data_IF_419620661267
#
_entry.id   IF_419620661267
#
_cell.length_a   1.000
_cell.length_b   1.000
_cell.length_c   1.000
_cell.angle_alpha   90.00
_cell.angle_beta   90.00
_cell.angle_gamma   90.00
#
_symmetry.space_group_name_H-M   'P 1'
#
loop_
_entity.id
_entity.type
_entity.pdbx_description
1 polymer ?
#
# COMPACT_ATOMS: atom_id res chain seq x y z
N UNK A 1 2.18 2.30 39.28
CA UNK A 1 0.71 1.77 39.80
C UNK A 1 -0.28 2.73 38.61
N UNK A 2 0.25 3.74 38.60
CA UNK A 2 -0.68 4.49 36.95
C UNK A 2 -0.14 4.00 35.73
N UNK A 3 1.25 3.89 35.28
CA UNK A 3 1.77 2.96 34.12
C UNK A 3 0.92 2.08 33.69
N UNK A 4 0.56 1.38 33.98
CA UNK A 4 -0.02 -0.39 34.08
C UNK A 4 -1.41 0.56 33.36
N UNK A 5 -2.40 1.15 33.85
CA UNK A 5 -3.64 2.03 33.60
C UNK A 5 -3.47 2.72 32.19
N UNK A 6 -2.28 3.25 32.17
CA UNK A 6 -1.79 4.01 30.90
C UNK A 6 -1.84 3.11 29.48
N UNK A 7 -0.97 2.14 29.91
CA UNK A 7 -0.70 1.23 29.14
C UNK A 7 -2.09 0.78 28.77
N UNK A 8 -2.73 0.12 28.78
CA UNK A 8 -4.05 -0.30 29.20
C UNK A 8 -5.17 0.91 27.93
N UNK A 9 -5.22 1.86 28.53
CA UNK A 9 -5.34 3.11 27.65
C UNK A 9 -4.84 3.11 26.37
N UNK A 10 -3.64 2.97 26.26
CA UNK A 10 -3.17 3.48 24.85
C UNK A 10 -3.36 1.84 24.05
N UNK A 11 -3.63 0.59 24.65
CA UNK A 11 -3.85 -0.14 23.54
C UNK A 11 -5.29 -0.53 23.06
N UNK A 12 -6.12 -0.25 24.13
CA UNK A 12 -7.52 0.06 24.11
C UNK A 12 -8.00 0.91 23.13
N UNK A 13 -6.64 2.20 23.03
CA UNK A 13 -7.22 3.34 22.14
C UNK A 13 -6.62 2.76 20.47
N UNK A 14 -5.40 2.19 20.59
CA UNK A 14 -4.96 1.70 19.14
C UNK A 14 -5.83 0.84 18.74
N UNK A 15 -6.46 -0.22 19.28
CA UNK A 15 -7.10 -1.02 19.05
C UNK A 15 -8.38 -0.45 17.75
N UNK A 16 -9.09 0.18 19.00
CA UNK A 16 -10.28 1.12 18.35
C UNK A 16 -10.11 1.55 17.28
N UNK A 17 -8.79 2.64 17.14
CA UNK A 17 -7.97 3.36 16.12
C UNK A 17 -7.97 2.52 14.92
N UNK A 18 -7.36 0.90 15.03
CA UNK A 18 -7.10 0.34 14.23
C UNK A 18 -8.77 -0.43 13.63
N UNK A 19 -9.44 -0.80 14.34
CA UNK A 19 -10.41 -1.20 13.51
C UNK A 19 -11.15 -0.02 12.57
N UNK A 20 -11.43 1.08 13.21
CA UNK A 20 -11.91 2.36 12.41
C UNK A 20 -11.04 2.87 11.36
N UNK A 21 -9.83 2.91 11.19
CA UNK A 21 -8.83 2.79 9.86
C UNK A 21 -9.41 1.60 9.19
N UNK A 22 -9.48 0.46 9.37
CA UNK A 22 -9.93 -0.98 8.32
C UNK A 22 -11.47 -0.51 7.79
N UNK A 23 -12.13 0.21 8.45
CA UNK A 23 -13.73 0.96 7.63
C UNK A 23 -13.57 2.20 7.21
N UNK A 24 -12.36 2.96 7.41
CA UNK A 24 -12.50 4.71 6.76
C UNK A 24 -11.41 3.98 5.06
N UNK A 25 -10.69 3.39 5.37
CA UNK A 25 -9.68 2.81 3.87
C UNK A 25 -10.64 2.10 3.15
N UNK A 26 -11.51 1.38 3.28
CA UNK A 26 -12.24 0.72 2.53
C UNK A 26 -13.43 1.06 2.23
N UNK A 27 -13.97 2.17 3.04
CA UNK A 27 -15.18 3.38 2.42
C UNK A 27 -14.49 3.98 1.65
N UNK A 28 -13.03 4.95 1.93
CA UNK A 28 -12.94 5.86 1.42
C UNK A 28 -12.29 5.56 -0.57
N UNK A 29 -12.12 4.20 -0.16
CA UNK A 29 -11.41 3.76 -1.52
C UNK A 29 -12.71 3.31 -2.16
N UNK A 30 -14.09 3.15 -2.06
CA UNK A 30 -15.07 2.60 -2.66
C UNK A 30 -15.81 3.84 -2.85
N UNK A 31 -16.53 4.68 -2.01
CA UNK A 31 -16.89 6.09 -2.65
C UNK A 31 -16.62 6.78 -3.71
N UNK A 32 -14.77 6.52 -3.78
CA UNK A 32 -14.39 7.45 -5.01
C UNK A 32 -14.95 7.21 -6.25
N UNK A 33 -15.26 6.32 -6.32
CA UNK A 33 -16.23 5.41 -7.58
C UNK A 33 -17.53 6.06 -7.88
N UNK A 34 -18.26 6.70 -7.02
CA UNK A 34 -19.52 7.83 -7.04
C UNK A 34 -19.25 9.03 -7.08
N UNK A 35 -17.81 9.42 -7.06
CA UNK A 35 -18.16 11.23 -6.54
C UNK A 35 -17.25 11.31 -7.83
N UNK A 36 -16.75 10.64 -8.90
CA UNK A 36 -15.34 10.54 -10.08
C UNK A 36 -15.70 9.89 -10.64
N UNK A 37 -16.14 10.39 -12.03
CA UNK A 37 -15.69 9.95 -14.01
C UNK A 37 -14.95 8.23 -13.77
N UNK A 38 -15.21 7.59 -14.38
CA UNK A 38 -14.14 6.52 -14.15
C UNK A 38 -13.43 6.72 -15.11
N UNK A 39 -13.34 7.73 -16.24
CA UNK A 39 -12.20 8.00 -17.23
C UNK A 39 -11.22 8.86 -15.82
N UNK A 40 -12.02 9.65 -15.14
CA UNK A 40 -10.75 10.53 -14.39
C UNK A 40 -9.89 9.56 -12.98
N UNK A 41 -10.27 8.30 -12.43
CA UNK A 41 -10.02 7.63 -11.42
C UNK A 41 -8.79 7.69 -11.50
N UNK A 42 -7.82 7.37 -12.40
CA UNK A 42 -6.47 7.37 -12.61
C UNK A 42 -5.68 8.38 -12.03
N UNK A 43 -6.53 9.47 -12.51
CA UNK A 43 -5.89 11.31 -12.18
C UNK A 43 -6.63 11.68 -10.78
N UNK A 44 -7.56 11.04 -10.48
CA UNK A 44 -7.75 11.45 -8.82
C UNK A 44 -6.67 10.39 -7.67
N UNK A 45 -6.39 8.93 -8.18
CA UNK A 45 -5.25 8.42 -7.46
C UNK A 45 -4.35 8.81 -7.73
N UNK A 46 -3.73 9.30 -8.93
CA UNK A 46 -2.78 9.95 -8.69
C UNK A 46 -2.33 11.47 -7.56
N UNK A 47 -3.54 12.21 -8.12
CA UNK A 47 -3.15 13.51 -7.32
C UNK A 47 -3.53 13.04 -5.68
N UNK A 48 -4.49 12.08 -5.07
CA UNK A 48 -4.90 11.80 -4.21
C UNK A 48 -3.08 11.08 -3.30
N UNK A 49 -2.30 10.50 -4.16
CA UNK A 49 -1.11 9.77 -3.81
C UNK A 49 0.17 11.03 -3.99
N UNK A 50 -0.40 11.61 -4.72
CA UNK A 50 1.00 13.10 -4.70
C UNK A 50 0.80 13.54 -3.65
N UNK A 51 -0.41 13.96 -2.57
CA UNK A 51 -0.86 14.26 -1.47
C UNK A 51 -0.21 13.76 -0.21
N UNK A 52 -0.54 12.36 -0.28
CA UNK A 52 -0.64 11.64 0.54
C UNK A 52 1.01 11.73 0.86
N UNK A 53 1.70 11.72 -0.70
CA UNK A 53 3.67 12.05 -0.13
C UNK A 53 4.00 13.04 0.48
N UNK A 54 3.36 14.07 0.18
CA UNK A 54 3.32 15.67 0.37
C UNK A 54 3.22 15.26 2.05
N UNK A 55 2.39 14.97 2.79
CA UNK A 55 1.69 14.80 3.78
C UNK A 55 3.21 13.80 4.77
N UNK A 56 3.23 12.75 3.86
CA UNK A 56 4.18 11.51 4.44
C UNK A 56 5.41 12.21 4.62
N UNK A 57 5.99 13.32 3.95
CA UNK A 57 7.70 13.58 3.72
C UNK A 57 7.33 14.79 4.88
N UNK A 58 6.39 15.67 4.80
CA UNK A 58 6.59 16.79 5.90
C UNK A 58 5.66 16.77 7.00
N UNK A 59 4.84 15.51 7.58
CA UNK A 59 4.45 15.29 8.77
C UNK A 59 5.24 14.75 9.79
N UNK A 60 6.82 14.50 9.93
CA UNK A 60 7.77 13.98 10.97
C UNK A 60 8.31 15.79 11.29
N UNK A 61 8.43 16.81 10.21
CA UNK A 61 9.10 17.74 10.46
C UNK A 61 8.07 18.25 11.53
N UNK A 62 6.66 18.64 10.55
CA UNK A 62 5.63 19.33 11.06
C UNK A 62 5.10 18.37 12.73
N UNK A 63 5.40 17.63 12.99
CA UNK A 63 5.35 17.06 14.29
C UNK A 63 6.14 17.06 15.50
N UNK A 64 7.43 17.17 14.77
CA UNK A 64 8.65 17.28 15.31
C UNK A 64 8.77 19.12 16.20
N UNK A 65 8.27 20.12 15.05
CA UNK A 65 7.87 21.43 15.39
C UNK A 65 7.03 21.71 16.42
N UNK A 66 5.72 20.93 16.41
CA UNK A 66 4.46 21.03 16.77
C UNK A 66 4.56 20.34 18.68
N UNK A 67 5.40 19.34 18.70
CA UNK A 67 5.85 18.68 19.88
C UNK A 67 7.04 19.32 20.64
N UNK A 68 7.60 20.03 19.66
CA UNK A 68 8.22 21.37 20.21
C UNK A 68 8.26 22.51 21.27
N UNK A 69 6.94 22.95 20.69
CA UNK A 69 6.46 24.78 21.04
C UNK A 69 5.04 23.55 21.57
N UNK A 70 4.45 23.20 21.49
CA UNK A 70 3.19 22.76 22.04
C UNK A 70 3.66 21.50 23.19
N UNK A 71 2.42 21.30 23.92
CA UNK A 71 2.73 20.02 24.82
C UNK A 71 1.72 18.88 24.56
N UNK A 72 2.22 17.38 24.81
CA UNK A 72 1.30 16.28 24.25
C UNK A 72 -0.34 16.72 23.96
N UNK A 73 -0.42 17.33 25.09
CA UNK A 73 -2.27 17.32 25.38
C UNK A 73 -3.00 18.04 24.00
N UNK A 74 -1.42 19.25 23.98
CA UNK A 74 -2.36 20.15 22.89
C UNK A 74 -2.67 20.04 21.62
N UNK A 75 -1.08 18.51 21.21
CA UNK A 75 -0.84 17.97 19.76
C UNK A 75 -2.24 16.78 19.86
N UNK A 76 -2.50 16.28 20.92
CA UNK A 76 -3.74 15.05 20.96
C UNK A 76 -5.45 15.81 20.71
N UNK A 77 -5.08 17.11 21.24
CA UNK A 77 -6.06 18.19 20.77
C UNK A 77 -6.31 18.73 19.49
N UNK A 78 -5.37 19.00 18.74
CA UNK A 78 -5.23 19.63 17.33
C UNK A 78 -5.52 18.25 16.45
N UNK A 79 -4.93 16.82 16.75
CA UNK A 79 -5.28 15.84 15.83
C UNK A 79 -6.91 15.84 16.05
N UNK A 80 -7.32 15.68 16.72
CA UNK A 80 -9.03 15.39 17.37
C UNK A 80 -9.99 16.55 16.73
N UNK A 81 -9.28 17.76 16.48
CA UNK A 81 -9.95 19.12 15.79
C UNK A 81 -10.08 18.52 13.99
N UNK A 82 -8.72 18.18 13.82
CA UNK A 82 -8.44 17.80 12.28
C UNK A 82 -9.43 16.50 12.08
N UNK A 83 -9.61 15.16 12.78
CA UNK A 83 -10.96 14.69 12.59
C UNK A 83 -11.73 14.73 12.86
N UNK A 84 -12.45 15.81 13.64
CA UNK A 84 -14.03 16.20 13.37
C UNK A 84 -13.99 17.14 11.93
N UNK A 85 -12.69 17.90 12.00
CA UNK A 85 -12.98 18.55 10.66
C UNK A 85 -13.60 18.10 9.20
N UNK A 86 -12.69 16.56 8.94
CA UNK A 86 -12.99 15.16 8.09
C UNK A 86 -14.00 15.18 8.14
N UNK A 87 -14.54 14.58 9.53
CA UNK A 87 -15.77 13.96 9.68
C UNK A 87 -16.90 15.21 9.34
N UNK A 88 -16.85 16.22 9.42
CA UNK A 88 -17.68 17.55 9.24
C UNK A 88 -17.84 17.56 8.06
N UNK A 89 -16.99 17.32 6.79
CA UNK A 89 -16.65 17.79 5.35
C UNK A 89 -17.23 16.03 4.47
N UNK A 90 -17.18 14.90 5.34
CA UNK A 90 -17.27 14.21 4.75
C UNK A 90 -19.14 13.80 4.94
N UNK A 91 -19.53 14.63 6.53
CA UNK A 91 -20.89 14.73 6.67
C UNK A 91 -21.81 15.61 5.57
N UNK A 92 -20.68 16.35 4.81
CA UNK A 92 -21.72 17.21 3.36
C UNK A 92 -21.73 16.43 2.22
N UNK A 93 -20.85 15.04 2.20
CA UNK A 93 -20.81 14.68 0.47
C UNK A 93 -22.32 13.94 0.36
N UNK A 94 -22.67 14.17 -0.98
CA UNK A 94 -23.73 14.02 -1.53
C UNK A 94 -24.13 12.08 -0.88
N UNK A 95 -25.22 11.91 -0.26
CA UNK A 95 -25.51 10.57 -0.17
C UNK A 95 -26.31 10.20 -1.55
N UNK A 96 -25.81 9.11 -1.88
CA UNK A 96 -26.41 7.99 -3.06
C UNK A 96 -27.19 7.40 -2.03
N UNK A 97 -28.73 7.49 -2.54
CA UNK A 97 -30.03 6.26 -1.48
C UNK A 97 -29.30 4.97 -1.60
N UNK A 98 -28.47 4.64 -0.79
CA UNK A 98 -27.88 3.21 -0.76
C UNK A 98 -29.29 2.64 -0.61
N UNK A 99 -29.32 1.57 -1.51
CA UNK A 99 -30.21 0.35 -1.75
C UNK A 99 -30.33 -0.31 -0.55
N UNK A 100 -31.17 0.07 0.31
CA UNK A 100 -31.27 -0.34 1.89
C UNK A 100 -31.28 -1.70 1.79
N UNK A 101 -30.50 -2.91 1.47
CA UNK A 101 -31.08 -4.38 0.91
C UNK A 101 -31.29 -4.61 3.12
N UNK A 102 -32.26 -5.50 2.80
CA UNK A 102 -33.03 -4.86 4.15
C UNK A 102 -32.18 -5.77 5.68
N UNK A 103 -31.93 -5.07 6.65
CA UNK A 103 -31.02 -5.07 7.64
C UNK A 103 -30.72 -6.21 8.34
N UNK A 104 -30.23 -7.78 7.77
CA UNK A 104 -29.98 -8.97 8.63
C UNK A 104 -29.14 -8.52 9.83
N UNK A 105 -29.17 -9.05 10.96
CA UNK A 105 -28.70 -8.61 11.83
C UNK A 105 -27.24 -9.63 11.87
N UNK A 106 -25.99 -8.21 11.76
CA UNK A 106 -24.36 -8.53 11.29
C UNK A 106 -24.13 -9.66 12.18
N UNK A 107 -23.83 -10.55 11.78
CA UNK A 107 -23.23 -12.09 12.69
C UNK A 107 -21.64 -11.88 12.02
N UNK A 108 -21.30 -12.67 13.01
CA UNK A 108 -19.53 -12.93 12.43
C UNK A 108 -19.47 -13.89 11.14
N UNK A 109 -20.81 -14.44 11.14
CA UNK A 109 -20.98 -15.99 10.27
C UNK A 109 -20.77 -14.44 8.39
N UNK A 110 -21.62 -13.54 8.58
CA UNK A 110 -21.78 -12.66 7.40
C UNK A 110 -20.22 -12.16 7.14
N UNK A 111 -19.36 -11.39 7.84
CA UNK A 111 -18.17 -11.28 7.80
C UNK A 111 -17.14 -12.60 6.57
N UNK A 112 -17.56 -13.72 7.24
CA UNK A 112 -16.71 -15.27 5.94
C UNK A 112 -17.34 -15.48 4.79
N UNK A 113 -18.97 -14.53 5.02
CA UNK A 113 -19.81 -14.64 3.69
C UNK A 113 -19.03 -14.14 3.05
N UNK A 114 -18.96 -12.59 2.82
CA UNK A 114 -18.58 -11.20 2.62
C UNK A 114 -17.42 -11.72 1.90
N UNK A 115 -16.16 -12.36 2.60
CA UNK A 115 -14.84 -12.43 1.93
C UNK A 115 -15.02 -13.50 1.39
N UNK A 116 -15.83 -14.56 1.13
CA UNK A 116 -16.16 -15.59 0.38
C UNK A 116 -16.47 -15.30 -0.97
N UNK A 117 -17.87 -13.88 -0.60
CA UNK A 117 -18.94 -13.45 -1.92
C UNK A 117 -17.47 -12.41 -2.39
N UNK A 118 -16.37 -11.72 -2.17
CA UNK A 118 -15.97 -10.89 -2.74
C UNK A 118 -14.82 -11.81 -3.63
N UNK A 119 -14.14 -12.63 -2.99
CA UNK A 119 -13.02 -13.84 -3.52
C UNK A 119 -13.61 -14.65 -4.40
N UNK A 120 -14.95 -14.82 -4.63
CA UNK A 120 -15.46 -15.95 -5.95
C UNK A 120 -16.25 -14.84 -6.72
N UNK A 121 -16.23 -13.22 -6.48
CA UNK A 121 -16.50 -12.52 -7.44
C UNK A 121 -14.89 -11.71 -8.09
N UNK A 122 -14.08 -12.15 -7.05
CA UNK A 122 -12.76 -11.56 -8.01
C UNK A 122 -12.29 -12.97 -8.58
N UNK A 123 -12.41 -14.18 -8.08
CA UNK A 123 -11.87 -15.49 -9.32
C UNK A 123 -12.31 -15.22 -10.42
N UNK A 124 -14.03 -14.74 -10.71
CA UNK A 124 -14.40 -14.85 -12.11
C UNK A 124 -13.76 -13.45 -12.83
N UNK A 125 -13.17 -12.37 -11.77
CA UNK A 125 -12.29 -11.42 -13.09
C UNK A 125 -11.00 -12.10 -12.93
N UNK A 126 -10.28 -12.88 -13.50
CA UNK A 126 -9.11 -13.82 -13.80
C UNK A 126 -7.96 -12.60 -13.90
N UNK A 127 -7.94 -11.73 -15.06
CA UNK A 127 -6.77 -10.30 -15.08
C UNK A 127 -6.87 -10.15 -13.20
N UNK A 128 -7.42 -9.99 -12.46
CA UNK A 128 -7.73 -9.17 -11.30
C UNK A 128 -6.98 -9.84 -9.89
N UNK A 129 -7.85 -10.76 -10.33
CA UNK A 129 -7.16 -12.38 -9.75
C UNK A 129 -5.64 -12.69 -9.62
N UNK A 130 -5.22 -12.76 -10.84
CA UNK A 130 -3.74 -12.84 -11.10
C UNK A 130 -3.28 -12.10 -10.68
N UNK A 131 -3.22 -10.66 -11.14
CA UNK A 131 -2.34 -9.78 -10.44
C UNK A 131 -2.29 -9.47 -8.91
N UNK A 132 -3.45 -9.83 -8.45
CA UNK A 132 -3.63 -9.92 -6.89
C UNK A 132 -2.28 -10.74 -5.97
N UNK A 133 -2.99 -12.24 -7.12
CA UNK A 133 -1.45 -13.08 -6.62
C UNK A 133 -0.34 -13.06 -6.72
N UNK A 134 -0.12 -12.11 -8.03
CA UNK A 134 1.65 -12.07 -8.12
C UNK A 134 1.55 -9.91 -6.88
N UNK A 135 1.26 -9.36 -6.75
CA UNK A 135 1.51 -8.68 -5.91
C UNK A 135 0.90 -8.97 -4.32
N UNK A 136 0.66 -10.03 -3.91
CA UNK A 136 0.99 -10.29 -2.53
C UNK A 136 1.98 -11.38 -2.60
N UNK A 137 2.47 -12.03 -3.43
CA UNK A 137 3.45 -12.58 -3.65
C UNK A 137 4.82 -11.65 -3.71
N UNK A 138 4.59 -10.61 -4.68
CA UNK A 138 6.02 -9.46 -3.97
C UNK A 138 5.95 -9.12 -3.23
N UNK A 139 4.46 -8.89 -2.11
CA UNK A 139 4.34 -8.21 -0.55
C UNK A 139 5.20 -8.77 0.28
N UNK A 140 5.39 -10.52 -0.03
CA UNK A 140 6.25 -11.34 0.88
C UNK A 140 7.97 -10.85 0.82
N UNK A 141 8.00 -10.88 -0.48
CA UNK A 141 9.45 -9.85 -0.63
C UNK A 141 9.85 -8.56 -0.02
N UNK A 142 8.87 -7.57 -0.12
CA UNK A 142 8.52 -6.43 0.55
C UNK A 142 8.62 -6.41 2.28
N UNK A 143 7.85 -7.39 2.52
CA UNK A 143 8.32 -7.21 4.35
C UNK A 143 9.33 -7.78 4.57
N UNK A 144 9.99 -8.67 3.63
CA UNK A 144 11.70 -8.79 3.76
C UNK A 144 12.84 -7.42 3.70
N UNK A 145 12.41 -6.75 2.66
CA UNK A 145 12.57 -5.20 2.33
C UNK A 145 12.47 -4.15 3.35
N UNK A 146 11.22 -3.96 3.60
CA UNK A 146 10.74 -3.31 5.34
C UNK A 146 11.74 -3.98 6.32
N UNK A 147 11.91 -4.77 6.46
CA UNK A 147 12.77 -5.70 8.04
C UNK A 147 14.13 -5.34 6.99
N UNK A 148 14.94 -4.78 6.55
CA UNK A 148 16.19 -4.17 6.29
C UNK A 148 16.31 -2.87 6.44
N UNK A 149 15.43 -2.23 5.96
CA UNK A 149 15.42 -0.76 5.99
C UNK A 149 16.24 -0.19 7.09
N UNK A 150 15.58 -0.41 8.43
CA UNK A 150 16.41 0.23 9.66
C UNK A 150 17.63 -0.08 9.77
N UNK A 151 18.58 -1.35 9.67
CA UNK A 151 19.36 -1.64 9.75
C UNK A 151 20.75 -0.94 8.10
N UNK A 152 20.00 0.03 7.33
CA UNK A 152 20.75 0.37 6.99
C UNK A 152 22.07 1.66 6.80
N UNK A 153 21.89 1.77 8.30
CA UNK A 153 23.38 3.10 8.66
C UNK A 153 24.12 1.63 8.74
N UNK A 154 24.56 0.45 9.05
CA UNK A 154 25.23 -0.81 9.98
C UNK A 154 25.31 -0.95 8.20
N UNK A 155 24.19 -1.37 7.29
CA UNK A 155 24.73 -2.20 6.26
C UNK A 155 25.76 -1.35 5.25
N UNK A 156 25.22 -0.32 5.18
CA UNK A 156 26.29 1.02 4.01
C UNK A 156 27.28 1.74 4.78
N UNK A 157 27.32 1.51 6.21
CA UNK A 157 28.43 2.20 7.37
C UNK A 157 28.63 3.69 6.83
N UNK A 158 27.22 4.15 6.64
CA UNK A 158 26.84 5.69 6.46
C UNK A 158 25.34 6.36 7.36
N UNK A 159 26.06 7.05 8.14
CA UNK A 159 24.85 7.96 9.19
C UNK A 159 23.60 8.10 8.08
N UNK A 160 22.57 8.35 8.26
CA UNK A 160 21.40 8.84 7.24
C UNK A 160 21.32 8.07 6.36
N UNK A 161 22.12 6.71 6.44
CA UNK A 161 21.42 5.69 5.25
C UNK A 161 20.04 5.55 4.89
N UNK A 162 19.10 5.35 6.15
CA UNK A 162 18.12 4.93 5.96
C UNK A 162 17.12 5.87 5.97
N UNK A 163 17.51 7.69 6.35
CA UNK A 163 16.79 8.48 6.24
C UNK A 163 16.59 9.02 4.33
N UNK A 164 18.10 9.00 4.19
CA UNK A 164 18.25 9.15 2.43
C UNK A 164 17.48 8.21 1.46
N UNK A 165 17.68 6.71 2.04
CA UNK A 165 16.71 5.64 1.55
C UNK A 165 15.42 6.34 1.21
N UNK A 166 14.85 6.30 2.31
CA UNK A 166 13.43 6.73 2.33
C UNK A 166 12.99 7.77 1.42
N UNK A 167 13.87 8.90 1.50
CA UNK A 167 13.61 10.32 1.06
C UNK A 167 13.64 10.21 -0.49
N UNK A 168 14.43 9.38 -1.12
CA UNK A 168 14.75 8.65 -2.55
C UNK A 168 13.39 8.15 -2.77
N UNK A 169 12.93 7.38 -1.75
CA UNK A 169 11.53 6.47 -2.39
C UNK A 169 10.66 7.77 -2.22
N UNK A 170 10.21 8.30 -0.98
CA UNK A 170 9.54 9.81 -1.56
C UNK A 170 9.58 10.17 -3.00
N UNK A 171 10.57 10.90 -3.13
CA UNK A 171 10.84 11.06 -4.68
C UNK A 171 9.92 10.22 -5.46
N UNK A 172 10.48 8.94 -5.84
CA UNK A 172 10.03 8.27 -6.31
C UNK A 172 8.76 8.17 -6.59
N UNK A 173 8.46 8.05 -5.30
CA UNK A 173 6.37 8.11 -5.23
C UNK A 173 5.65 8.95 -5.75
N UNK A 174 6.32 10.39 -5.98
CA UNK A 174 6.06 11.63 -6.40
C UNK A 174 5.85 11.51 -7.97
N UNK A 175 6.97 11.32 -8.24
CA UNK A 175 7.77 11.05 -9.70
C UNK A 175 6.35 9.84 -10.21
N UNK A 176 6.04 8.97 -9.62
CA UNK A 176 5.54 8.07 -10.39
C UNK A 176 4.13 8.11 -10.05
N UNK A 177 3.58 9.06 -9.01
CA UNK A 177 2.18 9.46 -9.32
C UNK A 177 2.16 10.58 -10.27
N UNK A 178 3.00 11.48 -10.63
CA UNK A 178 2.82 12.37 -12.02
C UNK A 178 3.01 11.44 -12.83
N UNK A 179 3.67 10.43 -13.22
CA UNK A 179 3.91 9.74 -14.35
C UNK A 179 2.79 8.71 -14.60
N UNK A 180 2.04 8.45 -13.63
CA UNK A 180 1.13 7.20 -13.70
C UNK A 180 -0.41 7.52 -14.78
N UNK A 181 -0.77 8.59 -14.62
CA UNK A 181 -1.79 9.10 -15.81
C UNK A 181 -1.04 9.32 -17.51
N UNK A 182 0.06 9.05 -17.49
CA UNK A 182 1.10 8.50 -18.78
C UNK A 182 1.04 7.26 -19.38
N UNK A 183 1.03 6.66 -18.05
CA UNK A 183 1.12 4.95 -18.63
C UNK A 183 -0.38 3.85 -18.87
N UNK A 184 -0.40 3.51 -19.78
CA UNK A 184 -1.52 2.24 -19.88
C UNK A 184 -1.45 1.20 -19.13
N UNK A 185 -2.70 1.25 -18.29
CA UNK A 185 -2.91 0.48 -17.58
C UNK A 185 -3.65 -0.94 -18.36
N UNK A 186 -2.57 -1.74 -19.00
CA UNK A 186 -2.81 -3.32 -19.27
C UNK A 186 -2.41 -4.51 -18.25
N UNK A 187 -2.10 -5.62 -18.43
CA UNK A 187 -1.45 -6.23 -17.16
C UNK A 187 -0.31 -6.79 -17.62
N UNK A 188 0.43 -6.32 -19.39
CA UNK A 188 1.80 -6.63 -19.57
C UNK A 188 2.32 -5.65 -18.79
N UNK A 189 1.85 -4.44 -18.71
CA UNK A 189 2.55 -3.08 -18.55
C UNK A 189 2.62 -3.11 -16.70
N UNK A 190 1.78 -3.48 -15.90
CA UNK A 190 1.67 -4.00 -14.64
C UNK A 190 2.66 -4.46 -14.50
N UNK A 191 3.28 -5.91 -15.00
CA UNK A 191 4.06 -6.95 -14.82
C UNK A 191 5.51 -6.32 -15.41
N UNK A 192 5.43 -5.58 -16.29
CA UNK A 192 6.84 -4.26 -16.52
C UNK A 192 6.90 -3.75 -15.14
N UNK A 193 6.24 -3.10 -14.58
CA UNK A 193 6.50 -2.23 -13.40
C UNK A 193 6.90 -2.85 -12.02
N UNK A 194 6.22 -3.94 -12.07
CA UNK A 194 6.29 -5.12 -10.78
C UNK A 194 8.01 -5.39 -11.23
N UNK A 195 8.71 -6.31 -12.50
CA UNK A 195 9.92 -6.14 -12.72
C UNK A 195 10.91 -5.02 -12.52
N UNK A 196 10.51 -4.10 -12.66
CA UNK A 196 11.48 -2.60 -12.76
C UNK A 196 11.37 -2.29 -11.06
N UNK A 197 10.06 -2.58 -10.56
CA UNK A 197 10.30 -2.26 -8.85
C UNK A 197 11.35 -3.16 -8.25
N UNK A 198 11.19 -4.85 -8.93
CA UNK A 198 12.53 -5.30 -8.34
C UNK A 198 14.16 -4.92 -8.79
N UNK A 199 13.91 -4.73 -10.12
CA UNK A 199 15.12 -3.66 -10.48
C UNK A 199 15.84 -2.75 -9.80
N UNK A 200 14.68 -1.83 -8.81
CA UNK A 200 15.47 -0.55 -8.05
C UNK A 200 15.99 -1.37 -6.72
N UNK A 201 15.21 -2.65 -5.82
CA UNK A 201 16.02 -3.07 -4.82
C UNK A 201 16.63 -4.23 -5.07
N UNK A 202 17.04 -4.51 -6.57
CA UNK A 202 18.22 -5.40 -6.78
C UNK A 202 19.01 -4.23 -6.81
N UNK A 203 19.29 -2.80 -7.09
CA UNK A 203 20.71 -1.89 -7.19
C UNK A 203 20.68 -1.56 -5.98
N UNK A 204 20.23 -1.73 -5.06
CA UNK A 204 20.61 -1.25 -3.93
C UNK A 204 21.42 -2.09 -2.88
N UNK A 205 21.79 -3.93 -3.90
CA UNK A 205 22.47 -4.78 -3.34
C UNK A 205 23.77 -4.96 -4.04
N UNK A 206 23.83 -4.05 -4.93
CA UNK A 206 25.50 -4.02 -5.89
C UNK A 206 25.99 -2.98 -5.09
N UNK A 207 27.94 -3.92 -4.75
CA UNK A 207 28.56 -3.13 -4.73
C UNK A 207 28.84 -1.37 -5.53
N UNK A 208 28.27 -0.72 -5.56
CA UNK A 208 27.99 0.83 -6.13
C UNK A 208 28.34 1.76 -4.91
N UNK A 209 28.53 3.23 -5.91
CA UNK A 209 28.59 4.21 -4.65
C UNK A 209 27.56 4.44 -4.15
N UNK A 210 27.56 4.84 -2.67
CA UNK A 210 26.40 4.66 -1.83
C UNK A 210 25.39 5.73 -2.37
N UNK A 211 25.56 6.21 -2.78
CA UNK A 211 24.29 7.71 -3.73
C UNK A 211 23.80 6.86 -4.17
N UNK A 212 24.48 5.86 -5.40
CA UNK A 212 23.75 5.38 -6.37
C UNK A 212 22.88 4.20 -6.41
N UNK A 213 23.43 3.31 -5.12
CA UNK A 213 22.38 2.44 -4.32
C UNK A 213 21.21 2.97 -3.79
N UNK A 214 21.61 4.21 -3.30
CA UNK A 214 20.23 4.83 -2.20
C UNK A 214 18.96 5.05 -3.29
N UNK A 215 19.25 5.19 -4.98
CA UNK A 215 18.22 5.36 -6.07
C UNK A 215 18.18 5.03 -6.10
N UNK A 216 18.24 3.22 -6.40
CA UNK A 216 17.47 2.14 -6.19
C UNK A 216 15.97 2.04 -5.76
N UNK A 217 15.96 2.68 -4.37
CA UNK A 217 14.57 2.87 -3.71
C UNK A 217 13.90 3.98 -4.34
N UNK A 218 14.59 4.94 -5.25
CA UNK A 218 13.66 5.69 -5.94
C UNK A 218 13.12 4.87 -6.86
N UNK A 219 13.78 3.93 -7.36
CA UNK A 219 13.25 3.44 -8.92
C UNK A 219 12.39 2.50 -8.49
N UNK A 220 12.61 1.71 -7.12
CA UNK A 220 11.62 0.85 -6.76
C UNK A 220 10.21 1.40 -6.67
N UNK A 221 9.91 2.77 -6.01
CA UNK A 221 8.79 3.50 -5.11
C UNK A 221 8.01 3.95 -6.43
N UNK A 222 9.00 4.24 -7.28
CA UNK A 222 8.63 5.18 -8.82
C UNK A 222 7.41 3.76 -9.74
N UNK A 223 7.72 2.77 -9.81
CA UNK A 223 7.38 1.93 -10.41
C UNK A 223 6.36 1.05 -9.48
N UNK A 224 6.59 0.74 -8.15
CA UNK A 224 5.59 0.58 -7.27
C UNK A 224 4.43 1.61 -7.05
N UNK A 225 5.04 2.98 -7.45
CA UNK A 225 3.30 3.59 -7.01
C UNK A 225 1.92 3.55 -8.37
N UNK A 226 3.21 3.20 -9.65
CA UNK A 226 2.76 3.48 -10.38
C UNK A 226 1.54 2.28 -10.68
N UNK A 227 2.28 1.39 -10.36
CA UNK A 227 1.62 -0.24 -10.51
C UNK A 227 0.16 -0.05 -9.38
N UNK A 228 0.30 0.52 -8.14
CA UNK A 228 -0.42 0.19 -7.16
C UNK A 228 -1.59 1.35 -7.84
N UNK A 229 -1.72 2.51 -8.03
CA UNK A 229 -2.20 3.45 -8.76
C UNK A 229 -3.34 2.47 -9.46
N UNK A 230 -2.81 1.85 -10.89
CA UNK A 230 -3.30 1.41 -12.00
C UNK A 230 -3.95 0.51 -11.59
N UNK A 231 -3.45 -0.75 -10.31
CA UNK A 231 -4.18 -1.75 -10.17
C UNK A 231 -5.41 -1.19 -9.06
N UNK A 232 -5.82 -0.28 -8.40
CA UNK A 232 -6.53 0.08 -7.38
C UNK A 232 -7.31 0.44 -8.70
N UNK A 233 -7.57 1.12 -9.82
CA UNK A 233 -7.98 1.83 -10.77
C UNK A 233 -8.88 0.76 -11.61
N UNK A 234 -8.28 -0.25 -11.88
CA UNK A 234 -8.53 -1.38 -12.61
C UNK A 234 -9.68 -1.78 -11.54
N UNK A 235 -9.39 -2.16 -10.10
CA UNK A 235 -10.47 -2.76 -9.06
C UNK A 235 -11.70 -1.81 -8.54
N UNK A 236 -11.25 -0.23 -9.00
CA UNK A 236 -12.32 0.51 -9.18
C UNK A 236 -13.26 0.70 -10.10
N UNK A 237 -12.75 0.16 -11.40
CA UNK A 237 -13.66 0.64 -12.72
C UNK A 237 -14.29 -0.72 -13.32
N UNK A 238 -13.69 -1.74 -13.14
CA UNK A 238 -14.28 -2.83 -13.34
C UNK A 238 -14.76 -4.02 -12.85
N UNK A 239 -14.64 -3.32 -11.28
CA UNK A 239 -15.54 -4.21 -9.97
C UNK A 239 -17.02 -3.12 -10.18
N UNK A 240 -18.11 -4.48 -9.87
CA UNK A 240 -19.24 -3.47 -9.91
C UNK A 240 -19.89 -2.91 -8.12
N UNK A 241 -20.06 -1.28 -8.46
CA UNK A 241 -20.14 -0.72 -7.03
C UNK A 241 -20.08 -1.47 -6.01
N UNK A 242 -21.41 -2.43 -6.12
CA UNK A 242 -22.34 -3.45 -4.77
C UNK A 242 -21.20 -4.25 -4.28
N UNK A 243 -20.03 -5.00 -5.13
CA UNK A 243 -19.05 -5.38 -4.71
C UNK A 243 -17.55 -4.77 -3.76
N UNK A 244 -17.68 -3.66 -4.94
CA UNK A 244 -16.41 -2.78 -4.22
C UNK A 244 -15.78 -2.82 -3.13
N UNK A 245 -16.70 -2.43 -2.60
CA UNK A 245 -16.40 -2.74 -0.47
C UNK A 245 -15.55 -4.06 -0.44
N UNK A 246 -16.63 -5.56 -0.81
CA UNK A 246 -16.09 -6.68 -0.34
C UNK A 246 -15.10 -6.74 -0.97
N UNK A 247 -14.94 -6.55 -2.34
CA UNK A 247 -13.28 -6.72 -3.15
C UNK A 247 -12.07 -6.52 -2.71
N UNK A 248 -12.42 -4.92 -2.40
CA UNK A 248 -11.24 -4.34 -1.77
C UNK A 248 -11.15 -4.64 -0.49
N UNK A 249 -11.44 -5.05 0.64
CA UNK A 249 -11.44 -5.80 1.97
C UNK A 249 -10.58 -7.10 1.72
N UNK A 250 -11.22 -8.12 0.96
CA UNK A 250 -10.54 -9.22 0.24
C UNK A 250 -9.23 -8.97 -0.42
N UNK A 251 -8.45 -8.32 -1.06
CA UNK A 251 -7.59 -7.76 -1.30
C UNK A 251 -6.96 -7.01 -0.53
N UNK A 252 -6.98 -5.94 0.23
CA UNK A 252 -6.07 -6.07 1.61
C UNK A 252 -5.68 -7.30 2.76
N UNK A 253 -6.62 -8.00 2.27
CA UNK A 253 -6.50 -9.47 3.22
C UNK A 253 -5.61 -10.14 2.66
N UNK A 254 -5.65 -10.31 1.36
CA UNK A 254 -4.83 -11.26 0.86
C UNK A 254 -3.49 -10.65 0.84
N UNK A 255 -3.61 -9.92 0.41
CA UNK A 255 -2.25 -8.65 -0.23
C UNK A 255 -1.23 -8.83 1.14
N UNK A 256 -1.44 -8.96 2.48
CA UNK A 256 -0.91 -9.13 3.27
C UNK A 256 -0.52 -10.13 4.24
N UNK A 257 -1.21 -11.25 3.76
CA UNK A 257 -1.39 -12.65 3.79
C UNK A 257 -0.13 -13.24 4.16
N UNK A 258 1.27 -12.96 3.29
CA UNK A 258 2.18 -13.75 3.34
C UNK A 258 3.05 -13.01 4.06
N UNK A 259 2.85 -11.35 4.25
CA UNK A 259 4.17 -10.58 5.20
C UNK A 259 4.84 -11.14 6.37
N UNK A 260 3.66 -11.86 7.11
CA UNK A 260 3.95 -12.72 8.66
C UNK A 260 4.90 -13.52 8.53
N UNK A 261 5.12 -14.38 7.52
CA UNK A 261 5.66 -15.76 6.90
C UNK A 261 7.24 -15.27 6.31
N UNK A 262 6.99 -14.14 5.81
CA UNK A 262 8.06 -13.60 5.35
C UNK A 262 8.82 -12.99 6.34
N UNK A 263 8.32 -12.04 7.20
CA UNK A 263 9.40 -11.69 8.21
C UNK A 263 9.84 -12.64 9.87
N UNK A 264 9.30 -13.57 10.10
CA UNK A 264 9.08 -14.72 10.90
C UNK A 264 10.56 -15.51 9.78
N UNK A 265 10.78 -15.59 8.45
CA UNK A 265 11.83 -16.08 7.92
C UNK A 265 13.22 -15.55 8.21
N UNK A 266 12.99 -14.04 8.06
CA UNK A 266 13.72 -12.61 8.15
C UNK A 266 14.10 -12.80 9.58
N UNK A 267 13.75 -13.10 11.11
CA UNK A 267 14.16 -13.71 12.51
C UNK A 267 15.18 -14.68 12.41
N UNK A 268 14.72 -15.47 11.97
CA UNK A 268 15.37 -16.66 11.72
C UNK A 268 17.00 -16.70 10.90
N UNK A 269 16.94 -16.07 9.80
CA UNK A 269 18.20 -15.63 9.06
C UNK A 269 19.13 -15.06 9.96
N UNK A 270 20.45 -15.76 10.39
CA UNK A 270 21.59 -15.39 11.25
C UNK A 270 22.17 -14.30 11.27
N UNK A 271 21.89 -13.31 9.88
CA UNK A 271 22.88 -12.12 9.39
C UNK A 271 22.32 -11.19 8.55
N UNK A 272 21.84 -9.64 8.68
CA UNK A 272 21.51 -8.76 8.02
C UNK A 272 23.06 -8.76 7.07
N UNK A 273 22.60 -8.92 5.33
CA UNK A 273 23.77 -8.33 4.71
C UNK A 273 23.40 -7.52 3.48
N UNK A 274 23.96 -6.67 2.62
CA UNK A 274 23.94 -5.74 1.76
C UNK A 274 23.58 -6.48 0.45
N UNK A 275 24.21 -8.07 0.54
CA UNK A 275 23.12 -9.15 -0.33
C UNK A 275 21.90 -9.26 -0.22
N UNK A 276 21.04 -9.17 0.58
CA UNK A 276 20.10 -9.39 1.06
C UNK A 276 18.89 -8.73 -0.12
N UNK A 277 19.82 -7.22 -0.37
CA UNK A 277 18.64 -6.67 -1.14
C UNK A 277 18.95 -7.56 -2.68
N UNK A 278 19.84 -7.79 -2.93
CA UNK A 278 20.34 -8.60 -4.26
C UNK A 278 19.06 -9.88 -4.45
N UNK A 279 19.19 -10.39 -3.58
CA UNK A 279 17.97 -11.95 -3.53
C UNK A 279 16.54 -11.54 -3.44
N UNK A 280 15.80 -10.15 -2.66
CA UNK A 280 14.86 -9.74 -2.83
C UNK A 280 14.42 -9.30 -4.10
N UNK A 281 15.20 -7.93 -4.74
CA UNK A 281 15.00 -7.82 -5.81
C UNK A 281 15.24 -8.57 -7.07
N UNK A 282 16.12 -9.60 -7.20
CA UNK A 282 15.91 -10.90 -8.18
C UNK A 282 14.78 -11.76 -7.85
N UNK A 283 14.13 -11.73 -6.78
CA UNK A 283 13.29 -12.90 -6.70
C UNK A 283 11.88 -12.19 -7.05
N UNK A 284 11.87 -10.93 -7.25
CA UNK A 284 10.59 -9.93 -7.60
C UNK A 284 11.03 -9.58 -9.44
N UNK A 285 11.87 -9.88 -9.60
CA UNK A 285 12.39 -9.88 -11.06
C UNK A 285 11.38 -10.78 -11.34
N UNK A 286 12.09 -12.02 -11.66
CA UNK A 286 11.90 -13.53 -11.51
C UNK A 286 10.32 -13.92 -11.73
N UNK A 287 9.92 -13.33 -10.15
CA UNK A 287 8.07 -13.48 -10.30
C UNK A 287 7.56 -13.13 -11.56
N UNK A 288 8.06 -11.76 -11.49
CA UNK A 288 7.34 -10.66 -13.00
C UNK A 288 7.38 -11.13 -13.76
N UNK A 289 8.99 -11.87 -14.11
CA UNK A 289 8.81 -12.31 -15.77
C UNK A 289 8.33 -13.60 -15.77
N UNK A 290 8.29 -14.81 -14.61
CA UNK A 290 7.33 -15.91 -14.68
C UNK A 290 6.13 -15.88 -14.68
N UNK A 291 5.70 -14.60 -13.92
CA UNK A 291 4.22 -14.08 -14.11
C UNK A 291 3.74 -13.45 -15.84
N UNK A 292 5.07 -12.51 -16.14
CA UNK A 292 4.16 -12.26 -17.49
C UNK A 292 5.01 -13.28 -18.89
N UNK A 293 5.23 -14.17 -18.50
CA UNK A 293 5.34 -15.46 -19.46
C UNK A 293 4.04 -16.22 -19.21
N UNK A 294 3.88 -16.34 -18.01
CA UNK A 294 2.47 -17.12 -17.96
C UNK A 294 1.78 -15.90 -18.57
N UNK A 295 1.14 -14.91 -18.28
CA UNK A 295 0.32 -14.19 -18.85
C UNK A 295 -0.15 -14.16 -20.71
N UNK A 296 1.41 -14.40 -21.07
CA UNK A 296 1.58 -14.11 -22.26
C UNK A 296 0.94 -15.26 -23.19
N UNK A 297 1.25 -16.80 -22.68
CA UNK A 297 0.75 -17.71 -23.39
C UNK A 297 -0.38 -18.14 -22.82
N UNK A 298 -1.18 -17.77 -21.84
CA UNK A 298 -2.56 -18.23 -21.26
C UNK A 298 -3.55 -17.26 -21.57
N UNK A 299 -3.83 -15.68 -21.39
CA UNK A 299 -4.16 -14.57 -21.67
C UNK A 299 -4.36 -14.52 -23.34
N UNK A 300 -3.14 -14.42 -24.01
CA UNK A 300 -2.93 -14.54 -26.01
C UNK A 300 -4.21 -15.46 -26.41
N UNK A 301 -4.17 -16.63 -25.79
CA UNK A 301 -4.99 -17.70 -26.57
C UNK A 301 -6.91 -17.27 -26.14
N UNK A 302 -7.24 -16.50 -25.23
CA UNK A 302 -8.34 -15.85 -25.38
C UNK A 302 -9.03 -14.71 -26.12
N UNK A 303 -8.21 -14.51 -26.76
CA UNK A 303 -8.23 -12.82 -27.75
C UNK A 303 -8.24 -13.43 -29.27
#
# INVERSE_FOLDING_TARGET
RNDSWMIGALIVANIVQAIAFAFSRTANKAIITEVVEKDEIVIYNSRLELVLQVVGVSSPVLSFLVLQFASLHMTLLLDSLTFFIAFVLVAFLPKEEAKVQEKKAFTGRDIFVDIKDGLHYIWHQQEIFFLLLVASSVNFFFAAFEFLLPFSNQLYGSEGAYASILTMGAIGSIIGALLASKIKANIYNLLILLALTGVGVFMMGLPLPTFLSFSGNLVCELFMTIFNIHFFTQVQTKVESEFLGRVLSTIFTLAILFMPIAKGFMTVLPSVHLSSFLIIGSGVIILSCISFIYVRTHFEKLI
#
